data_IF_374475755731
#
_entry.id   IF_374475755731
#
_cell.length_a   1.000
_cell.length_b   1.000
_cell.length_c   1.000
_cell.angle_alpha   90.00
_cell.angle_beta   90.00
_cell.angle_gamma   90.00
#
_symmetry.space_group_name_H-M   'P 1'
#
loop_
_entity.id
_entity.type
_entity.pdbx_description
1 polymer ?
#
# COMPACT_ATOMS: atom_id res chain seq x y z
N UNK A 1 -12.71 14.74 3.17
CA UNK A 1 -12.67 13.77 1.99
C UNK A 1 -11.25 13.14 1.80
N UNK A 2 -11.02 12.06 2.22
CA UNK A 2 -9.69 11.36 1.77
C UNK A 2 -9.04 10.52 0.65
N UNK A 3 -8.18 10.86 -0.30
CA UNK A 3 -7.52 10.73 -1.68
C UNK A 3 -7.11 9.62 -1.24
N UNK A 4 -7.05 8.75 -2.10
CA UNK A 4 -5.83 6.86 -1.63
C UNK A 4 -5.36 7.05 -2.92
N UNK A 5 -4.13 6.73 -2.76
CA UNK A 5 -3.64 6.41 -4.57
C UNK A 5 -3.36 5.04 -4.22
N UNK A 6 -3.94 4.25 -5.05
CA UNK A 6 -4.24 2.72 -4.67
C UNK A 6 -2.76 1.60 -6.19
N UNK A 7 -3.10 2.36 -7.39
CA UNK A 7 -1.92 2.35 -7.95
C UNK A 7 -0.68 2.27 -8.11
N UNK A 8 0.36 1.59 -8.91
CA UNK A 8 1.57 1.87 -9.40
C UNK A 8 2.32 3.03 -8.81
N UNK A 9 3.01 3.60 -8.60
CA UNK A 9 3.15 4.84 -8.28
C UNK A 9 4.95 4.99 -8.95
N UNK A 10 4.55 5.73 -9.93
CA UNK A 10 6.18 6.40 -10.41
C UNK A 10 6.89 7.27 -9.27
N UNK A 11 8.22 7.04 -9.34
CA UNK A 11 8.82 8.33 -8.23
C UNK A 11 8.78 9.34 -8.63
N UNK A 12 8.97 9.34 -10.16
CA UNK A 12 8.69 11.14 -10.51
C UNK A 12 7.23 11.52 -10.21
N UNK A 13 6.37 10.64 -9.83
CA UNK A 13 5.20 11.83 -9.68
C UNK A 13 5.12 11.69 -8.14
N UNK A 14 5.84 11.56 -7.01
CA UNK A 14 5.97 11.51 -5.71
C UNK A 14 5.37 13.27 -5.40
N UNK A 15 6.18 14.31 -6.23
CA UNK A 15 5.75 15.35 -5.81
C UNK A 15 4.50 15.63 -6.44
N UNK A 16 3.53 15.05 -6.98
CA UNK A 16 2.37 15.37 -7.42
C UNK A 16 1.27 14.68 -6.23
N UNK A 17 1.88 13.51 -5.59
CA UNK A 17 1.23 13.03 -4.73
C UNK A 17 1.20 13.62 -3.30
N UNK A 18 2.29 14.15 -2.98
CA UNK A 18 2.25 15.02 -1.89
C UNK A 18 1.56 16.32 -2.02
N UNK A 19 1.05 16.85 -3.26
CA UNK A 19 0.14 17.51 -3.11
C UNK A 19 -1.17 17.24 -3.07
N UNK A 20 -2.01 15.82 -2.84
CA UNK A 20 -3.19 15.66 -3.20
C UNK A 20 -3.43 14.63 -2.46
N UNK A 21 -2.43 13.35 -2.22
CA UNK A 21 -2.65 11.89 -1.89
C UNK A 21 -3.33 12.10 -0.02
N UNK A 22 -4.07 11.82 0.75
CA UNK A 22 -3.95 11.54 1.71
C UNK A 22 -3.30 10.31 2.28
N UNK A 23 -3.17 9.13 1.82
CA UNK A 23 -2.31 7.96 2.08
C UNK A 23 -2.22 7.43 0.28
N UNK A 24 -1.34 6.89 -0.10
CA UNK A 24 -0.42 5.71 -0.50
C UNK A 24 -0.22 4.53 -0.49
N UNK A 25 -0.71 3.36 -1.00
CA UNK A 25 -0.84 2.47 -1.12
C UNK A 25 -0.17 0.92 -1.21
N UNK A 26 1.20 1.75 -2.89
CA UNK A 26 1.73 0.88 -3.33
C UNK A 26 3.20 1.28 -3.52
N UNK A 27 3.23 1.29 -2.00
CA UNK A 27 4.96 1.99 -1.82
C UNK A 27 5.88 0.56 -1.27
N UNK A 28 6.62 0.27 -3.15
CA UNK A 28 7.24 -0.45 -3.06
C UNK A 28 8.77 -0.80 -2.80
N UNK A 29 9.73 0.13 -2.40
CA UNK A 29 10.58 0.56 -2.40
C UNK A 29 11.26 1.50 -1.43
N UNK A 30 12.43 1.34 -0.73
CA UNK A 30 13.02 2.24 -0.21
C UNK A 30 13.44 3.63 -1.23
N UNK A 31 13.72 3.21 -1.80
CA UNK A 31 13.69 4.63 -3.03
C UNK A 31 12.50 5.32 -3.19
N UNK A 32 11.39 4.26 -3.49
CA UNK A 32 10.36 5.42 -3.76
C UNK A 32 9.77 5.96 -2.36
N UNK A 33 10.15 5.45 -1.13
CA UNK A 33 9.80 5.90 0.41
C UNK A 33 10.17 7.07 0.42
N UNK A 34 12.06 7.56 0.04
CA UNK A 34 12.69 8.38 0.10
C UNK A 34 12.29 9.57 -0.82
N UNK A 35 11.58 9.52 -2.07
CA UNK A 35 11.20 10.55 -2.90
C UNK A 35 10.07 10.87 -2.57
N UNK A 36 9.05 10.02 -2.26
CA UNK A 36 7.93 10.75 -1.22
C UNK A 36 8.46 11.21 -0.11
N UNK A 37 8.96 11.12 1.13
CA UNK A 37 9.72 11.67 2.27
C UNK A 37 10.32 13.28 1.57
N UNK A 38 11.04 13.54 0.26
CA UNK A 38 11.53 14.52 0.47
C UNK A 38 10.19 15.11 -0.05
N UNK A 39 9.48 15.18 -1.36
CA UNK A 39 8.33 15.65 -2.03
C UNK A 39 7.40 15.92 -0.49
N UNK A 40 6.87 15.19 0.17
CA UNK A 40 6.01 15.60 1.67
C UNK A 40 6.76 16.47 2.55
N UNK A 41 8.01 16.10 2.65
CA UNK A 41 8.83 17.64 3.60
C UNK A 41 8.81 18.71 2.76
N UNK A 42 9.00 18.89 1.54
CA UNK A 42 8.77 20.44 1.05
C UNK A 42 7.45 20.97 1.10
N UNK A 43 6.26 20.09 1.05
CA UNK A 43 4.95 20.08 1.21
C UNK A 43 4.89 21.14 2.63
N UNK A 44 5.29 20.20 3.51
CA UNK A 44 4.78 20.55 5.18
C UNK A 44 5.50 21.80 4.82
N UNK A 45 6.86 22.12 4.48
CA UNK A 45 7.24 23.37 5.14
C UNK A 45 6.88 24.47 4.20
N UNK A 46 6.34 23.99 3.37
CA UNK A 46 5.76 25.22 2.38
C UNK A 46 4.15 25.65 2.57
N UNK A 47 3.74 24.78 3.75
CA UNK A 47 2.43 25.28 4.26
C UNK A 47 1.46 24.40 3.56
N UNK A 48 1.61 23.93 1.85
CA UNK A 48 0.74 22.94 1.02
C UNK A 48 0.06 22.06 1.50
N UNK A 49 0.73 21.05 2.76
CA UNK A 49 -0.03 20.49 3.36
C UNK A 49 0.56 20.22 4.78
N UNK A 50 -0.81 19.90 5.74
CA UNK A 50 -0.91 20.04 6.92
C UNK A 50 -0.05 19.07 7.71
N UNK A 51 -0.36 17.43 7.17
CA UNK A 51 0.15 16.41 7.71
C UNK A 51 1.53 15.27 7.00
N UNK A 52 1.80 15.00 7.52
CA UNK A 52 2.51 13.24 6.99
C UNK A 52 1.85 12.88 5.93
N UNK A 53 2.59 12.02 5.03
CA UNK A 53 1.43 11.17 3.89
C UNK A 53 1.50 9.97 5.21
N UNK A 54 0.31 8.95 4.81
CA UNK A 54 0.35 7.71 4.81
C UNK A 54 0.41 6.36 4.10
N UNK A 55 1.28 6.02 4.34
CA UNK A 55 1.74 5.02 3.65
C UNK A 55 1.53 3.48 4.12
N UNK A 56 1.01 2.29 3.21
CA UNK A 56 1.25 1.44 3.52
C UNK A 56 2.08 0.37 2.63
N UNK A 57 2.92 -0.21 2.75
CA UNK A 57 3.62 -0.91 2.21
C UNK A 57 3.24 -2.34 1.33
N UNK A 58 3.25 -1.82 -0.61
CA UNK A 58 2.55 -3.42 -0.68
C UNK A 58 3.38 -4.48 -1.14
N UNK A 59 3.16 -5.60 -0.34
CA UNK A 59 4.01 -6.66 -0.64
C UNK A 59 3.63 -7.72 -2.15
N UNK A 60 4.07 -8.30 -2.74
CA UNK A 60 3.55 -10.05 -3.54
C UNK A 60 4.54 -10.31 -2.60
N UNK A 61 3.00 -11.58 -2.68
CA UNK A 61 3.02 -12.52 -1.88
C UNK A 61 3.77 -13.68 -2.52
N UNK A 62 3.76 -13.60 -3.75
CA UNK A 62 4.09 -14.72 -4.73
C UNK A 62 6.26 -14.08 -5.46
N UNK A 63 6.37 -13.20 -4.81
CA UNK A 63 7.57 -12.68 -5.00
C UNK A 63 7.77 -12.18 -7.13
N UNK A 64 6.69 -11.92 -7.46
CA UNK A 64 6.68 -11.11 -8.72
C UNK A 64 6.36 -9.74 -8.58
N UNK A 65 7.80 -8.84 -8.63
CA UNK A 65 7.69 -6.95 -8.27
C UNK A 65 7.25 -6.88 -9.64
N UNK A 66 7.27 -7.71 -10.79
CA UNK A 66 6.73 -7.03 -12.29
C UNK A 66 5.10 -6.13 -11.81
N UNK A 67 4.68 -6.90 -10.95
CA UNK A 67 3.16 -6.70 -10.95
C UNK A 67 3.18 -5.00 -9.91
N UNK A 68 4.43 -5.12 -8.93
CA UNK A 68 4.62 -4.05 -7.97
C UNK A 68 4.54 -4.99 -6.57
N UNK A 69 4.69 -4.09 -5.17
CA UNK A 69 5.29 -4.75 -4.19
C UNK A 69 6.65 -4.95 -3.91
N UNK A 70 6.69 -5.49 -2.50
CA UNK A 70 7.78 -5.88 -1.69
C UNK A 70 7.78 -7.34 -2.50
N UNK A 71 9.39 -8.09 -2.72
CA UNK A 71 9.44 -9.63 -2.49
C UNK A 71 9.52 -10.12 -1.02
N UNK A 72 8.32 -10.28 -0.85
CA UNK A 72 7.90 -11.34 0.55
C UNK A 72 9.34 -12.80 0.72
N UNK A 73 9.87 -13.29 -0.17
CA UNK A 73 10.44 -14.40 -0.24
C UNK A 73 12.06 -13.70 -0.23
N UNK A 74 12.28 -12.33 -0.48
CA UNK A 74 13.63 -11.51 -0.09
C UNK A 74 13.72 -11.46 1.57
N UNK A 75 14.48 -12.37 2.01
CA UNK A 75 14.58 -12.08 3.68
C UNK A 75 15.13 -10.46 4.02
N UNK A 76 14.07 -9.59 4.28
CA UNK A 76 14.54 -8.73 5.44
C UNK A 76 13.74 -7.81 4.09
N UNK A 77 13.89 -7.25 2.92
CA UNK A 77 13.01 -6.72 2.06
C UNK A 77 11.93 -6.20 2.54
N UNK A 78 11.09 -6.16 3.19
CA UNK A 78 9.81 -5.77 3.45
C UNK A 78 9.92 -4.99 4.75
N UNK A 79 10.95 -5.43 5.73
CA UNK A 79 11.63 -4.95 6.48
C UNK A 79 12.67 -3.66 6.08
N UNK A 80 13.24 -3.18 5.36
CA UNK A 80 13.87 -2.67 5.01
C UNK A 80 12.85 -1.16 4.28
N UNK A 81 11.84 -1.60 4.01
CA UNK A 81 11.02 -0.77 3.38
C UNK A 81 10.25 0.17 4.48
N UNK A 82 9.47 -0.89 5.22
CA UNK A 82 9.04 -0.48 6.51
C UNK A 82 9.97 0.58 7.36
N UNK A 83 10.85 0.03 7.74
CA UNK A 83 12.32 0.42 8.25
C UNK A 83 12.41 1.89 7.75
N UNK A 84 12.49 2.62 6.27
CA UNK A 84 12.30 3.30 5.66
C UNK A 84 11.50 4.25 5.68
N UNK A 85 10.16 3.84 5.68
CA UNK A 85 9.35 4.37 5.70
C UNK A 85 8.81 5.22 7.28
N UNK A 86 9.18 4.33 8.04
CA UNK A 86 8.95 4.78 9.78
C UNK A 86 10.09 5.92 10.18
N UNK A 87 11.06 5.69 9.42
CA UNK A 87 12.09 6.46 9.95
C UNK A 87 12.16 7.63 9.16
N UNK A 88 11.09 7.77 8.48
CA UNK A 88 11.26 9.38 7.53
C UNK A 88 10.19 10.25 8.10
N UNK A 89 10.28 11.65 8.48
CA UNK A 89 9.84 12.97 9.37
C UNK A 89 8.55 12.86 8.61
N UNK A 90 8.26 12.97 7.61
CA UNK A 90 6.98 13.25 6.58
C UNK A 90 5.89 11.73 6.46
N UNK A 91 6.41 10.64 6.36
CA UNK A 91 5.35 9.95 6.05
C UNK A 91 5.01 8.85 7.59
N UNK A 92 3.89 8.46 7.50
CA UNK A 92 3.46 7.53 8.25
C UNK A 92 3.31 6.08 7.64
N UNK A 93 4.31 5.03 8.79
CA UNK A 93 4.12 3.53 8.22
C UNK A 93 2.30 3.49 8.85
N UNK A 94 1.18 3.15 7.71
CA UNK A 94 0.26 2.41 8.32
C UNK A 94 0.01 0.95 8.11
N UNK A 95 0.44 0.68 7.44
CA UNK A 95 0.80 -0.85 7.50
C UNK A 95 1.13 -1.29 5.76
N UNK A 96 0.56 -2.66 6.16
CA UNK A 96 1.14 -3.51 4.42
C UNK A 96 -0.72 -3.38 3.44
N UNK A 97 -0.04 -3.43 1.98
CA UNK A 97 -1.34 -3.55 1.36
C UNK A 97 -0.85 -4.90 0.36
N UNK A 98 -1.46 -5.59 0.14
CA UNK A 98 -1.78 -7.15 -0.40
C UNK A 98 -2.36 -6.92 -1.87
N UNK A 99 -2.41 -7.88 -2.88
CA UNK A 99 -3.00 -8.04 -3.86
C UNK A 99 -2.78 -9.77 -4.20
N UNK A 100 -4.07 -10.34 -3.89
CA UNK A 100 -3.90 -12.11 -4.35
C UNK A 100 -3.23 -11.73 -5.58
N UNK A 101 -2.21 -13.21 -6.06
CA UNK A 101 -2.19 -13.38 -7.71
C UNK A 101 -3.82 -13.70 -8.21
N UNK A 102 -3.70 -13.82 -9.59
CA UNK A 102 -5.21 -14.30 -9.95
C UNK A 102 -5.56 -15.76 -9.76
N UNK A 103 -4.50 -16.81 -10.12
CA UNK A 103 -4.25 -17.76 -10.01
C UNK A 103 -4.42 -18.55 -8.17
N UNK A 104 -4.36 -17.95 -7.16
CA UNK A 104 -3.97 -18.27 -6.08
C UNK A 104 -5.41 -18.22 -5.38
N UNK A 105 -6.10 -19.33 -4.46
CA UNK A 105 -6.80 -19.70 -3.57
C UNK A 105 -6.87 -17.93 -2.86
N UNK A 106 -7.69 -17.35 -2.46
CA UNK A 106 -7.74 -16.01 -2.39
C UNK A 106 -8.14 -16.43 -0.22
N UNK A 107 -8.05 -17.06 0.65
CA UNK A 107 -7.91 -17.65 1.40
C UNK A 107 -6.64 -18.10 2.07
N UNK A 108 -5.93 -18.59 1.20
CA UNK A 108 -4.23 -18.66 1.21
C UNK A 108 -3.70 -17.51 1.09
N UNK A 109 -4.15 -16.98 -0.27
CA UNK A 109 -3.16 -15.58 0.04
C UNK A 109 -3.48 -14.61 0.58
N UNK A 110 -4.73 -14.55 1.41
CA UNK A 110 -5.10 -13.26 2.67
C UNK A 110 -4.34 -13.98 4.00
N UNK A 111 -4.51 -15.13 4.14
CA UNK A 111 -3.93 -15.87 5.37
C UNK A 111 -2.06 -15.59 5.55
N UNK A 112 -2.01 -15.68 4.20
CA UNK A 112 -0.25 -15.46 4.38
C UNK A 112 -0.10 -13.85 4.45
N UNK A 113 -0.75 -13.03 3.55
CA UNK A 113 -0.68 -11.32 3.73
C UNK A 113 -0.94 -11.25 5.47
N UNK A 114 -2.01 -12.03 6.36
CA UNK A 114 -2.11 -11.54 7.19
C UNK A 114 -0.77 -12.10 8.29
N UNK A 115 0.14 -13.21 7.73
CA UNK A 115 0.59 -14.00 8.74
C UNK A 115 2.79 -13.00 8.42
N UNK A 116 2.45 -12.49 7.08
CA UNK A 116 3.31 -11.32 7.21
C UNK A 116 3.38 -9.87 7.87
N UNK A 117 2.06 -9.68 7.43
CA UNK A 117 1.52 -8.62 8.79
C UNK A 117 1.96 -8.54 9.93
N UNK A 118 1.51 -9.54 10.59
CA UNK A 118 1.42 -10.02 12.01
C UNK A 118 3.47 -10.04 12.20
N UNK A 119 3.85 -10.73 11.61
CA UNK A 119 5.74 -10.38 11.80
C UNK A 119 5.88 -8.97 11.52
N UNK A 120 5.68 -7.90 10.82
CA UNK A 120 5.91 -6.78 10.59
C UNK A 120 5.81 -5.83 11.90
N UNK A 121 4.60 -5.91 12.20
CA UNK A 121 4.03 -5.72 13.76
C UNK A 121 4.43 -5.85 14.83
N UNK A 122 5.75 -7.11 14.99
CA UNK A 122 6.48 -7.54 15.92
C UNK A 122 7.52 -6.23 16.22
N UNK A 123 7.96 -5.63 15.00
CA UNK A 123 8.90 -4.26 14.69
C UNK A 123 8.08 -2.99 14.46
N UNK A 124 6.82 -2.96 14.30
CA UNK A 124 6.53 -1.76 14.17
C UNK A 124 4.77 -1.68 14.32
N UNK A 125 4.79 -1.52 15.37
CA UNK A 125 3.39 -1.77 16.07
C UNK A 125 2.60 -0.65 15.92
N UNK A 126 2.81 0.10 15.32
CA UNK A 126 1.81 1.30 14.78
C UNK A 126 1.05 1.03 13.44
N UNK A 127 2.04 -0.12 12.61
CA UNK A 127 1.29 -1.02 11.23
C UNK A 127 0.36 -1.05 11.41
N UNK A 128 -0.46 -0.43 12.15
CA UNK A 128 -1.74 -1.80 12.24
C UNK A 128 -3.01 -2.04 10.99
N UNK A 129 -2.75 -1.37 9.91
CA UNK A 129 -3.80 -1.31 9.03
C UNK A 129 -3.44 -2.62 7.84
N UNK A 130 -4.31 -3.37 7.26
CA UNK A 130 -4.14 -3.67 5.95
C UNK A 130 -4.81 -3.45 4.44
N UNK A 131 -4.57 -3.48 4.12
CA UNK A 131 -5.54 -2.64 2.77
C UNK A 131 -5.25 -3.87 1.86
N UNK A 132 -5.97 -4.78 2.27
CA UNK A 132 -6.18 -5.91 1.10
C UNK A 132 -7.98 -6.27 0.71
N UNK A 133 -8.47 -6.79 -0.45
CA UNK A 133 -9.58 -7.19 -0.94
C UNK A 133 -9.97 -5.95 -1.91
N UNK A 134 -10.89 -7.04 -2.84
CA UNK A 134 -11.37 -6.33 -3.87
C UNK A 134 -12.96 -6.40 -4.24
N UNK A 135 -13.83 -6.12 -5.02
CA UNK A 135 -15.22 -6.63 -5.15
C UNK A 135 -15.63 -7.79 -4.70
N UNK A 136 -14.68 -8.75 -5.38
CA UNK A 136 -14.93 -10.28 -5.33
C UNK A 136 -14.86 -11.02 -4.42
N UNK A 137 -13.88 -10.39 -3.30
CA UNK A 137 -13.36 -11.12 -2.44
C UNK A 137 -12.98 -10.54 -1.26
N UNK A 138 -13.40 -9.43 -0.48
CA UNK A 138 -13.64 -8.20 0.49
C UNK A 138 -13.69 -9.10 1.85
N UNK A 139 -14.77 -9.73 1.61
CA UNK A 139 -15.51 -11.24 2.83
C UNK A 139 -14.59 -11.21 3.44
N UNK A 140 -13.36 -12.60 2.70
CA UNK A 140 -12.02 -13.52 2.67
C UNK A 140 -11.25 -12.27 3.50
N UNK A 141 -11.28 -11.10 2.70
CA UNK A 141 -10.09 -10.39 3.31
C UNK A 141 -10.88 -10.18 4.16
N UNK A 142 -11.89 -9.53 4.60
CA UNK A 142 -12.13 -9.24 6.16
C UNK A 142 -11.93 -10.50 7.04
N UNK A 143 -12.49 -11.68 7.07
CA UNK A 143 -12.26 -12.54 7.79
C UNK A 143 -11.03 -12.92 8.10
N UNK A 144 -9.76 -12.49 7.40
CA UNK A 144 -8.17 -12.39 7.60
C UNK A 144 -8.14 -10.73 7.87
N UNK A 145 -8.85 -9.87 8.51
CA UNK A 145 -8.39 -8.93 9.18
C UNK A 145 -8.08 -7.65 8.32
N UNK A 146 -8.56 -7.81 6.93
CA UNK A 146 -8.37 -6.58 6.19
C UNK A 146 -9.39 -5.73 6.81
N UNK A 147 -8.44 -4.11 7.70
CA UNK A 147 -9.23 -2.63 7.20
C UNK A 147 -9.22 -1.72 6.26
N UNK A 148 -9.02 -1.99 4.94
CA UNK A 148 -9.23 -1.30 4.38
C UNK A 148 -9.59 -2.34 2.79
N UNK A 149 -10.79 -2.37 2.24
CA UNK A 149 -10.87 -2.98 1.69
C UNK A 149 -11.19 -1.89 0.39
N UNK A 150 -10.96 -2.38 -1.16
CA UNK A 150 -11.15 -1.17 -2.46
C UNK A 150 -12.55 -2.18 -3.39
N UNK A 151 -13.59 -1.51 -2.69
CA UNK A 151 -14.68 -1.35 -3.47
C UNK A 151 -15.00 -1.29 -4.99
N UNK A 152 -14.75 -1.28 -6.44
CA UNK A 152 -15.27 -0.68 -7.91
C UNK A 152 -16.65 -1.38 -8.36
N UNK A 153 -16.00 -2.27 -9.11
CA UNK A 153 -17.45 -2.79 -10.04
C UNK A 153 -18.18 -3.44 -9.38
N UNK A 154 -18.36 -3.59 -7.66
CA UNK A 154 -20.03 -3.40 -7.24
C UNK A 154 -20.39 -2.26 -7.10
N UNK A 155 -19.81 -0.98 -6.79
CA UNK A 155 -20.48 0.08 -6.45
C UNK A 155 -20.98 0.56 -7.93
N UNK A 156 -19.57 0.67 -9.22
CA UNK A 156 -20.11 1.54 -10.47
C UNK A 156 -20.55 0.28 -11.04
N UNK A 157 -20.62 -0.66 -11.26
CA UNK A 157 -20.85 -1.10 -12.40
C UNK A 157 -19.95 -2.11 -13.20
N UNK A 158 -20.00 -2.71 -13.96
CA UNK A 158 -18.89 -2.74 -15.17
C UNK A 158 -18.76 -1.99 -15.83
N UNK A 159 -17.24 -2.00 -16.14
CA UNK A 159 -16.72 -0.75 -17.31
C UNK A 159 -17.04 -0.82 -18.64
N UNK A 160 -18.22 0.01 -18.99
CA UNK A 160 -18.64 -0.05 -20.17
C UNK A 160 -17.15 0.41 -21.15
N UNK A 161 -16.95 -0.15 -22.05
CA UNK A 161 -16.13 -0.03 -23.27
C UNK A 161 -16.82 0.82 -24.04
N UNK A 162 -16.03 1.96 -24.45
CA UNK A 162 -16.05 2.76 -25.84
C UNK A 162 -16.85 2.40 -27.06
N UNK A 163 -17.93 2.09 -26.97
CA UNK A 163 -18.51 1.64 -28.78
C UNK A 163 -17.34 2.58 -29.39
N UNK A 164 -16.85 1.41 -30.29
CA UNK A 164 -15.96 2.85 -31.09
C UNK A 164 -17.08 3.26 -32.32
#
# INVERSE_FOLDING_TARGET
MHWHMVGRIQRNKARSLANWAHTAHSVDSSRLATALDRAVSAALADGRRQHPLRVYVEVSLDGDVSRGGVDVLAPGAVDQVCAQVEGSKSLELVGLMGIPPLDWDPDEAFDRLQSEHRRVLESHPKAVGLSAGMSSDFEIAVKHGSTCVRVGTALLGPRRLPSP
#
